data_IF_478235150996
#
_entry.id   IF_478235150996
#
_cell.length_a   1.000
_cell.length_b   1.000
_cell.length_c   1.000
_cell.angle_alpha   90.00
_cell.angle_beta   90.00
_cell.angle_gamma   90.00
#
_symmetry.space_group_name_H-M   'P 1'
#
loop_
_entity.id
_entity.type
_entity.pdbx_description
1 polymer ?
#
# COMPACT_ATOMS: atom_id res chain seq x y z
N UNK A 1 -2.82 1.31 4.56
CA UNK A 1 -2.37 2.09 3.07
C UNK A 1 -3.26 3.04 3.09
N UNK A 2 -4.66 3.35 2.97
CA UNK A 2 -5.57 4.27 2.86
C UNK A 2 -5.88 5.12 3.42
N UNK A 3 -5.58 5.44 5.05
CA UNK A 3 -5.30 6.65 5.74
C UNK A 3 -3.68 7.12 5.45
N UNK A 4 -2.65 6.18 5.63
CA UNK A 4 -1.33 6.83 5.12
C UNK A 4 -1.49 7.28 3.47
N UNK A 5 -2.15 7.45 2.24
CA UNK A 5 -2.11 8.04 1.34
C UNK A 5 -2.86 8.45 1.22
N UNK A 6 -4.14 8.76 1.97
CA UNK A 6 -4.98 10.01 2.36
C UNK A 6 -4.17 11.37 2.82
N UNK A 7 -3.51 11.22 4.01
CA UNK A 7 -2.70 12.10 4.06
C UNK A 7 -0.59 12.56 3.66
N UNK A 8 -0.50 11.37 2.63
CA UNK A 8 0.21 11.80 1.35
C UNK A 8 0.04 12.47 0.56
N UNK A 9 -1.70 12.61 0.34
CA UNK A 9 -2.03 13.37 -0.75
C UNK A 9 -2.67 15.02 -0.22
N UNK A 10 -3.28 14.83 1.14
CA UNK A 10 -3.47 15.83 1.66
C UNK A 10 -2.44 16.85 2.32
N UNK A 11 -1.24 16.62 2.52
CA UNK A 11 -0.06 17.52 2.63
C UNK A 11 0.90 17.94 1.49
N UNK A 12 0.13 17.63 0.47
CA UNK A 12 0.96 17.71 -0.83
C UNK A 12 2.39 16.70 -1.17
N UNK A 13 2.60 16.03 -0.40
CA UNK A 13 3.97 15.34 -0.58
C UNK A 13 3.69 14.36 -1.43
N UNK A 14 2.87 13.90 -2.17
CA UNK A 14 2.75 12.73 -2.94
C UNK A 14 3.24 12.85 -4.73
N UNK A 15 4.21 13.66 -4.75
CA UNK A 15 5.10 14.10 -5.68
C UNK A 15 6.46 14.24 -5.19
N UNK A 16 6.69 14.03 -4.30
CA UNK A 16 7.98 14.15 -3.75
C UNK A 16 8.87 13.50 -4.51
N UNK A 17 8.86 12.60 -4.71
CA UNK A 17 9.82 11.25 -5.28
C UNK A 17 9.35 10.86 -6.93
N UNK A 18 10.10 11.34 -7.29
CA UNK A 18 10.05 11.23 -9.15
C UNK A 18 10.26 9.83 -9.44
N UNK A 19 11.81 9.22 -8.70
CA UNK A 19 12.30 7.86 -9.50
C UNK A 19 11.12 7.00 -8.78
N UNK A 20 10.58 5.93 -9.70
CA UNK A 20 10.21 4.41 -9.51
C UNK A 20 11.51 3.13 -9.28
N UNK A 21 12.21 3.17 -7.99
CA UNK A 21 12.66 2.54 -7.26
C UNK A 21 12.45 1.29 -6.33
N UNK A 22 11.80 0.30 -6.59
CA UNK A 22 11.35 -0.95 -5.77
C UNK A 22 12.29 -1.24 -4.92
N UNK A 23 13.59 -1.25 -4.78
CA UNK A 23 13.98 -1.84 -4.08
C UNK A 23 15.10 -1.26 -3.48
N UNK A 24 15.95 -0.30 -4.18
CA UNK A 24 16.68 0.77 -3.36
C UNK A 24 15.94 1.94 -2.71
N UNK A 25 15.10 1.56 -3.10
CA UNK A 25 14.07 2.94 -2.79
C UNK A 25 13.42 2.58 -1.26
N UNK A 26 13.56 1.47 -0.63
CA UNK A 26 13.40 1.14 0.14
C UNK A 26 14.15 1.50 1.49
N UNK A 27 15.01 2.07 1.33
CA UNK A 27 16.35 2.69 2.57
C UNK A 27 16.23 4.03 2.03
N UNK A 28 15.81 5.04 2.86
CA UNK A 28 16.02 6.49 2.94
C UNK A 28 17.36 6.77 2.18
N UNK A 29 17.22 8.45 1.71
CA UNK A 29 18.53 8.61 1.31
C UNK A 29 19.50 8.94 2.50
N UNK A 30 20.86 8.21 2.32
CA UNK A 30 21.88 8.52 3.69
C UNK A 30 22.64 9.02 3.87
N UNK A 31 22.79 9.89 2.66
CA UNK A 31 24.13 11.14 2.15
C UNK A 31 23.47 12.60 2.20
N UNK A 32 23.97 13.51 2.11
CA UNK A 32 23.60 14.72 2.30
C UNK A 32 23.61 14.79 0.28
N UNK A 33 24.59 14.27 -0.21
CA UNK A 33 24.44 14.61 -2.03
C UNK A 33 23.51 13.50 -2.29
N UNK A 34 22.97 12.63 -1.87
CA UNK A 34 21.65 11.87 -2.54
C UNK A 34 20.54 12.76 -2.06
N UNK A 35 20.34 13.60 -1.14
CA UNK A 35 19.48 14.18 -0.14
C UNK A 35 19.34 15.23 -1.47
N UNK A 36 20.59 16.20 -1.80
CA UNK A 36 20.31 17.31 -2.65
C UNK A 36 20.23 17.24 -4.30
N UNK A 37 20.74 15.79 -4.66
CA UNK A 37 20.46 15.29 -5.63
C UNK A 37 18.47 15.42 -6.03
N UNK A 38 18.10 14.27 -4.94
CA UNK A 38 16.71 14.13 -4.87
C UNK A 38 15.70 15.17 -4.74
N UNK A 39 16.29 16.34 -4.42
CA UNK A 39 15.68 17.90 -4.09
C UNK A 39 16.03 18.45 -5.65
N UNK A 40 17.55 18.31 -6.29
CA UNK A 40 17.50 18.64 -7.60
C UNK A 40 16.04 18.83 -8.37
N UNK A 41 16.17 17.33 -8.40
CA UNK A 41 14.86 16.65 -8.90
C UNK A 41 13.72 17.28 -8.52
N UNK A 42 13.31 17.13 -7.61
CA UNK A 42 11.78 17.94 -6.87
C UNK A 42 11.66 19.50 -7.99
N UNK A 43 12.92 19.77 -7.56
CA UNK A 43 12.81 21.69 -8.39
C UNK A 43 12.44 21.66 -9.67
N UNK A 44 12.75 20.64 -10.52
CA UNK A 44 12.23 20.53 -11.89
C UNK A 44 10.62 20.40 -11.76
N UNK A 45 10.01 19.91 -11.52
CA UNK A 45 8.75 19.95 -10.99
C UNK A 45 7.95 20.86 -11.19
N UNK A 46 6.78 21.19 -11.61
CA UNK A 46 5.71 22.46 -11.71
C UNK A 46 5.36 22.47 -10.35
N UNK A 47 5.10 21.49 -9.31
CA UNK A 47 4.89 21.29 -8.08
C UNK A 47 5.68 22.34 -7.01
N UNK A 48 6.80 22.20 -7.93
CA UNK A 48 7.89 23.07 -6.89
C UNK A 48 8.06 24.86 -7.66
N UNK A 49 7.90 24.96 -8.80
CA UNK A 49 7.85 25.85 -9.18
C UNK A 49 6.60 26.69 -9.32
N UNK A 50 5.25 26.44 -9.13
CA UNK A 50 3.87 26.83 -8.94
C UNK A 50 3.82 26.94 -7.46
N UNK A 51 3.96 26.19 -6.46
CA UNK A 51 3.88 26.09 -5.01
C UNK A 51 4.85 26.15 -4.24
N UNK A 52 5.51 25.70 -4.45
CA UNK A 52 6.62 25.58 -3.03
C UNK A 52 8.45 26.14 -3.71
N UNK A 53 7.93 27.14 -4.40
CA UNK A 53 9.39 28.17 -4.88
C UNK A 53 10.11 28.90 -3.68
N UNK A 54 11.45 28.62 -3.77
CA UNK A 54 11.46 29.45 -2.82
C UNK A 54 11.87 28.38 -1.28
N UNK A 55 11.40 27.08 -1.54
CA UNK A 55 10.94 26.00 -0.56
C UNK A 55 12.90 25.50 -0.41
N UNK A 56 13.34 25.94 0.89
CA UNK A 56 15.01 24.91 1.39
C UNK A 56 14.62 23.44 1.23
N UNK A 57 16.07 22.59 1.42
CA UNK A 57 15.87 21.16 1.27
C UNK A 57 15.10 20.77 2.85
N UNK A 58 15.20 21.32 3.78
CA UNK A 58 14.47 20.72 4.92
C UNK A 58 12.98 21.03 4.91
N UNK A 59 12.29 21.68 3.81
CA UNK A 59 10.88 21.62 3.87
C UNK A 59 10.28 20.81 2.84
N UNK A 60 11.52 20.24 1.71
CA UNK A 60 11.56 18.69 0.92
C UNK A 60 11.48 17.83 1.55
N UNK A 61 12.46 17.65 2.71
CA UNK A 61 12.78 16.64 3.37
C UNK A 61 11.46 16.04 4.46
N UNK A 62 10.32 17.32 4.46
CA UNK A 62 8.95 16.75 5.30
C UNK A 62 7.98 15.99 4.42
N UNK A 63 7.97 16.99 2.99
CA UNK A 63 7.22 16.41 2.09
C UNK A 63 7.77 15.10 1.98
N UNK A 64 8.92 14.40 1.63
CA UNK A 64 9.77 13.28 1.23
C UNK A 64 9.69 12.32 2.34
N UNK A 65 9.49 12.73 3.43
CA UNK A 65 9.25 11.21 4.46
C UNK A 65 8.15 10.73 4.44
N UNK A 66 6.65 11.78 4.36
CA UNK A 66 5.59 10.96 4.26
C UNK A 66 5.18 10.47 3.39
N UNK A 67 6.27 10.62 2.00
CA UNK A 67 5.73 9.93 0.79
C UNK A 67 6.92 8.47 0.64
N UNK A 68 7.71 8.51 1.08
CA UNK A 68 8.63 7.61 1.41
C UNK A 68 7.71 6.62 2.78
N UNK A 69 7.63 7.16 3.46
CA UNK A 69 6.98 6.12 4.56
C UNK A 69 5.64 5.25 4.13
N UNK A 70 4.61 6.08 2.70
CA UNK A 70 3.60 5.55 2.28
C UNK A 70 4.21 4.22 1.33
N UNK A 71 4.91 4.76 0.51
CA UNK A 71 5.65 3.65 -0.31
C UNK A 71 6.30 2.62 0.49
N UNK A 72 7.21 2.74 1.62
CA UNK A 72 7.71 1.54 2.54
C UNK A 72 6.77 0.80 3.00
N UNK A 73 5.50 1.39 3.30
CA UNK A 73 4.89 0.51 4.22
C UNK A 73 3.62 -0.19 3.21
N UNK A 74 3.73 -0.11 1.97
CA UNK A 74 3.12 -1.03 0.88
C UNK A 74 3.81 -1.77 0.42
N UNK A 75 4.89 -1.76 0.65
CA UNK A 75 6.10 -2.93 0.10
C UNK A 75 6.34 -4.09 1.36
N UNK A 76 6.63 -3.34 2.35
CA UNK A 76 6.57 -3.99 3.89
C UNK A 76 4.89 -4.91 4.07
N UNK A 77 4.04 -4.49 3.89
CA UNK A 77 2.75 -5.51 3.63
C UNK A 77 2.83 -6.46 2.86
N UNK A 78 3.47 -5.80 1.39
CA UNK A 78 3.36 -6.96 0.48
C UNK A 78 4.47 -8.05 0.91
N UNK A 79 4.85 -8.40 1.64
CA UNK A 79 6.29 -8.87 2.23
C UNK A 79 5.77 -9.69 3.14
N UNK A 80 5.34 -9.14 4.34
CA UNK A 80 4.30 -9.50 5.49
C UNK A 80 3.45 -10.64 4.73
N UNK A 81 2.94 -10.40 3.56
CA UNK A 81 1.53 -10.92 3.28
C UNK A 81 1.97 -11.95 2.18
N UNK A 82 3.20 -11.86 1.21
CA UNK A 82 3.30 -13.09 0.54
C UNK A 82 4.24 -14.13 1.17
N UNK A 83 5.45 -13.99 1.87
CA UNK A 83 5.83 -14.68 2.39
C UNK A 83 4.75 -15.64 3.50
N UNK A 84 3.99 -15.39 4.37
CA UNK A 84 3.18 -16.34 4.76
C UNK A 84 2.21 -17.32 3.81
N UNK A 85 1.72 -16.68 2.84
CA UNK A 85 1.31 -17.29 1.53
C UNK A 85 1.48 -18.29 0.80
N UNK A 86 2.77 -18.08 0.79
CA UNK A 86 3.78 -19.09 0.36
C UNK A 86 4.07 -19.88 0.87
N UNK A 87 4.52 -19.66 2.61
CA UNK A 87 4.52 -21.42 3.01
C UNK A 87 3.30 -22.24 3.41
N UNK A 88 2.36 -21.17 3.11
CA UNK A 88 0.67 -21.98 3.83
C UNK A 88 0.16 -22.75 1.99
N UNK A 89 0.65 -21.79 0.89
CA UNK A 89 0.39 -22.82 0.29
C UNK A 89 1.20 -24.24 -0.52
N UNK A 90 2.86 -24.00 -0.01
CA UNK A 90 3.58 -24.47 -0.42
C UNK A 90 3.66 -26.31 0.87
N UNK A 91 3.09 -25.75 2.14
CA UNK A 91 2.71 -26.90 3.24
C UNK A 91 1.79 -27.52 2.72
N UNK A 92 0.55 -26.65 1.60
CA UNK A 92 -0.64 -27.51 1.14
C UNK A 92 -1.74 -27.06 2.57
N UNK A 93 -1.36 -26.75 3.68
CA UNK A 93 -2.36 -25.83 4.77
C UNK A 93 -3.85 -25.15 4.31
N UNK A 94 -3.51 -24.98 3.09
CA UNK A 94 -5.06 -23.76 2.24
C UNK A 94 -6.17 -24.68 2.44
N UNK A 95 -7.17 -24.76 2.30
CA UNK A 95 -8.46 -25.04 1.74
C UNK A 95 -8.34 -24.38 -0.02
N UNK A 96 -8.75 -24.84 -1.00
CA UNK A 96 -8.88 -24.48 -1.70
C UNK A 96 -9.80 -22.91 -2.52
N UNK A 97 -10.62 -22.18 -1.68
CA UNK A 97 -11.36 -21.78 -1.58
C UNK A 97 -10.68 -20.15 -1.04
N UNK A 98 -9.79 -20.67 0.20
CA UNK A 98 -9.49 -20.01 0.95
C UNK A 98 -8.23 -19.62 -0.07
N UNK A 99 -7.31 -20.18 -0.28
CA UNK A 99 -6.22 -20.16 -1.69
C UNK A 99 -6.57 -19.36 -2.61
N UNK A 100 -7.67 -19.95 -3.15
CA UNK A 100 -8.05 -18.50 -4.21
C UNK A 100 -8.54 -17.69 -3.86
N UNK A 101 -8.68 -16.99 -2.32
CA UNK A 101 -9.44 -15.80 -2.23
C UNK A 101 -7.97 -14.99 -1.82
N UNK A 102 -6.87 -15.58 -1.47
CA UNK A 102 -5.52 -15.24 -0.80
C UNK A 102 -4.90 -14.64 -2.26
N UNK A 103 -5.08 -16.01 -3.20
CA UNK A 103 -4.60 -15.45 -4.83
C UNK A 103 -5.28 -14.10 -4.95
N UNK A 104 -6.14 -14.03 -5.13
CA UNK A 104 -7.41 -12.47 -5.19
C UNK A 104 -6.79 -11.31 -4.90
N UNK A 105 -6.92 -11.22 -2.96
CA UNK A 105 -6.32 -10.91 -2.59
C UNK A 105 -4.83 -9.87 -2.82
N UNK A 106 -3.90 -11.39 -2.83
CA UNK A 106 -2.66 -10.47 -3.86
C UNK A 106 -2.39 -10.04 -4.91
N UNK A 107 -3.40 -10.32 -6.05
CA UNK A 107 -3.14 -10.07 -6.95
C UNK A 107 -3.80 -8.39 -7.23
N UNK A 108 -5.01 -8.24 -6.67
CA UNK A 108 -5.76 -6.82 -6.27
C UNK A 108 -4.36 -6.04 -5.21
N UNK A 109 -3.76 -6.05 -4.56
CA UNK A 109 -2.86 -5.74 -3.64
C UNK A 109 -1.31 -5.60 -4.59
N UNK A 110 -0.67 -6.67 -5.46
CA UNK A 110 -0.03 -5.93 -7.14
C UNK A 110 -0.27 -5.27 -7.88
N UNK A 111 -1.82 -4.98 -8.32
CA UNK A 111 -2.16 -3.82 -8.75
C UNK A 111 -2.42 -2.65 -8.31
N UNK A 112 -2.70 -2.78 -6.77
CA UNK A 112 -2.74 -1.80 -6.07
C UNK A 112 -1.33 -0.66 -6.60
N UNK A 113 -0.25 -1.41 -6.20
CA UNK A 113 1.10 -0.69 -6.43
C UNK A 113 1.37 -0.28 -7.88
N UNK A 114 0.74 -1.04 -8.89
CA UNK A 114 0.61 -0.71 -10.69
C UNK A 114 -0.11 0.53 -10.35
N UNK A 115 -1.03 1.12 -10.03
CA UNK A 115 -1.98 1.78 -10.22
C UNK A 115 -1.42 3.17 -9.53
N UNK A 116 -0.65 2.66 -8.23
CA UNK A 116 -0.45 3.87 -7.33
C UNK A 116 1.05 4.35 -8.20
N UNK A 117 2.23 3.29 -8.79
CA UNK A 117 2.84 4.08 -9.83
C UNK A 117 2.33 4.75 -10.92
N UNK A 118 1.70 4.13 -11.51
CA UNK A 118 0.49 4.53 -12.74
C UNK A 118 -0.14 6.08 -12.61
N UNK A 119 -0.28 6.69 -11.50
CA UNK A 119 -1.28 7.93 -10.78
C UNK A 119 -0.08 8.72 -10.30
N UNK A 120 1.20 8.35 -9.69
CA UNK A 120 1.94 9.65 -9.82
C UNK A 120 2.50 10.24 -11.28
N UNK A 121 2.95 9.31 -12.23
CA UNK A 121 3.03 10.00 -13.62
C UNK A 121 2.55 10.53 -13.94
N UNK A 122 0.84 11.31 -13.76
CA UNK A 122 0.52 12.41 -13.86
C UNK A 122 1.07 13.96 -13.52
N UNK A 123 1.24 13.36 -12.28
CA UNK A 123 1.63 14.72 -11.99
C UNK A 123 2.72 15.46 -11.85
N UNK A 124 3.76 14.88 -13.03
CA UNK A 124 4.77 15.65 -13.63
C UNK A 124 4.37 16.03 -15.03
N UNK A 125 3.14 16.17 -15.60
CA UNK A 125 2.98 17.13 -16.82
C UNK A 125 2.77 18.47 -16.17
N UNK A 126 3.37 19.64 -17.25
CA UNK A 126 3.96 20.93 -17.46
C UNK A 126 2.86 22.02 -16.50
N UNK A 127 1.13 21.82 -15.80
CA UNK A 127 0.79 22.08 -15.61
C UNK A 127 -0.35 21.68 -14.03
N UNK A 128 0.81 20.70 -14.13
CA UNK A 128 0.52 19.87 -12.78
C UNK A 128 0.66 20.11 -11.36
N UNK A 129 0.49 20.67 -10.06
CA UNK A 129 0.50 20.66 -9.10
C UNK A 129 0.53 19.48 -8.21
N UNK A 130 -0.40 18.47 -8.63
CA UNK A 130 -0.88 17.53 -7.64
C UNK A 130 -1.37 16.02 -9.12
N UNK A 131 -1.15 14.73 -8.46
CA UNK A 131 -1.96 13.14 -9.48
C UNK A 131 -3.16 13.96 -10.10
N UNK A 132 -3.31 13.61 -11.35
CA UNK A 132 -4.97 13.57 -11.74
C UNK A 132 -6.05 13.06 -11.08
N UNK A 133 -7.00 13.56 -10.47
CA UNK A 133 -8.43 13.28 -9.95
C UNK A 133 -8.62 11.80 -10.31
N UNK A 134 -9.13 11.44 -11.49
CA UNK A 134 -9.74 10.41 -12.15
C UNK A 134 -8.26 9.14 -11.75
N UNK A 135 -6.96 9.05 -11.61
CA UNK A 135 -6.10 8.42 -11.59
C UNK A 135 -6.27 7.96 -9.90
N UNK A 136 -6.41 9.41 -9.13
CA UNK A 136 -6.45 9.22 -7.80
C UNK A 136 -7.82 8.24 -7.45
N UNK A 137 -8.94 8.59 -8.02
CA UNK A 137 -10.23 8.15 -7.73
C UNK A 137 -9.97 6.58 -8.00
N UNK A 138 -9.43 5.98 -8.94
CA UNK A 138 -9.53 4.44 -9.67
C UNK A 138 -8.32 3.81 -8.33
N UNK A 139 -6.89 4.44 -8.21
CA UNK A 139 -6.49 4.30 -7.22
C UNK A 139 -6.95 3.75 -5.95
N UNK A 140 -8.30 4.93 -5.07
CA UNK A 140 -8.57 4.36 -4.11
C UNK A 140 -9.72 3.46 -4.44
N UNK A 141 -10.78 3.73 -5.18
CA UNK A 141 -11.52 2.49 -5.88
C UNK A 141 -11.08 1.86 -5.68
N UNK A 142 -10.29 0.97 -5.90
CA UNK A 142 -9.03 -0.01 -6.26
C UNK A 142 -8.80 -1.17 -4.64
N UNK A 143 -8.81 -0.28 -4.12
CA UNK A 143 -7.80 0.39 -2.33
C UNK A 143 -9.31 -0.27 -1.44
N UNK A 144 -10.47 0.29 -1.72
CA UNK A 144 -11.61 -0.32 -1.28
C UNK A 144 -12.23 -1.56 -1.31
N UNK A 145 -12.26 -1.61 -2.58
CA UNK A 145 -12.45 -3.29 -3.19
C UNK A 145 -11.61 -4.06 -2.32
N UNK A 146 -10.20 -3.83 -2.58
CA UNK A 146 -9.17 -4.67 -1.89
C UNK A 146 -9.94 -5.10 -0.32
N UNK A 147 -9.98 -3.97 0.44
CA UNK A 147 -10.50 -3.80 1.75
C UNK A 147 -11.43 -4.06 2.16
N UNK A 148 -12.49 -4.36 0.62
CA UNK A 148 -13.73 -5.07 1.21
C UNK A 148 -14.23 -6.37 0.91
N UNK A 149 -12.57 -7.12 -0.22
CA UNK A 149 -12.50 -8.25 -0.58
C UNK A 149 -11.63 -8.86 1.05
N UNK A 150 -10.72 -8.81 1.22
CA UNK A 150 -10.32 -8.82 2.78
C UNK A 150 -11.30 -8.86 3.99
N UNK A 151 -12.13 -7.90 4.30
CA UNK A 151 -12.81 -7.73 5.32
C UNK A 151 -14.02 -9.31 5.01
N UNK A 152 -14.50 -9.40 3.48
CA UNK A 152 -15.12 -10.48 3.48
C UNK A 152 -14.29 -11.68 3.49
N UNK A 153 -12.98 -12.02 3.26
CA UNK A 153 -12.49 -13.08 3.42
C UNK A 153 -12.57 -13.66 4.63
N UNK A 154 -11.91 -12.27 5.85
CA UNK A 154 -12.03 -12.53 7.33
C UNK A 154 -13.23 -12.62 7.59
N UNK A 155 -14.10 -12.31 7.52
CA UNK A 155 -15.65 -12.47 8.10
C UNK A 155 -16.17 -13.85 7.79
N UNK A 156 -16.14 -14.02 6.47
CA UNK A 156 -15.98 -15.80 5.84
C UNK A 156 -15.21 -16.80 6.60
N UNK A 157 -14.25 -16.44 6.94
CA UNK A 157 -13.52 -17.66 7.87
C UNK A 157 -13.54 -17.70 9.63
N UNK A 158 -14.34 -16.47 10.12
CA UNK A 158 -14.69 -15.97 11.28
C UNK A 158 -16.05 -17.26 11.72
N UNK A 159 -16.69 -16.54 10.74
CA UNK A 159 -18.41 -17.51 10.97
C UNK A 159 -18.20 -19.01 10.26
N UNK A 160 -17.58 -19.19 9.33
CA UNK A 160 -17.19 -20.74 8.67
C UNK A 160 -16.92 -21.72 10.21
N UNK A 161 -15.59 -20.91 11.65
CA UNK A 161 -14.92 -21.62 12.57
C UNK A 161 -16.35 -21.70 13.53
N UNK A 162 -17.31 -20.99 13.55
CA UNK A 162 -18.08 -21.45 14.49
C UNK A 162 -19.04 -22.36 14.26
N UNK A 163 -19.60 -22.52 13.16
CA UNK A 163 -19.87 -23.87 12.84
C UNK A 163 -19.40 -24.98 12.77
N UNK A 164 -18.47 -25.40 13.73
CA UNK A 164 -17.62 -26.83 13.93
C UNK A 164 -18.35 -27.43 14.95
N UNK A 165 -18.85 -28.46 14.80
CA UNK A 165 -20.35 -29.41 15.45
C UNK A 165 -19.10 -30.07 16.36
N UNK A 166 -18.67 -29.29 17.35
CA UNK A 166 -17.80 -30.31 18.23
C UNK A 166 -17.67 -29.76 20.07
N UNK A 167 -18.33 -28.30 20.06
CA UNK A 167 -18.24 -28.00 21.44
C UNK A 167 -18.94 -28.21 22.53
N UNK A 168 -20.24 -29.27 21.78
CA UNK A 168 -21.47 -29.59 22.68
C UNK A 168 -21.25 -30.97 22.29
N UNK A 169 -21.05 -31.93 23.53
CA UNK A 169 -21.39 -33.33 24.28
C UNK A 169 -20.24 -34.03 24.53
N UNK A 170 -20.08 -33.41 25.84
CA UNK A 170 -18.77 -34.53 26.95
C UNK A 170 -20.06 -34.39 28.27
N UNK A 171 -21.53 -34.15 28.16
CA UNK A 171 -21.58 -34.37 29.67
C UNK A 171 -22.74 -34.95 29.69
N UNK A 172 -23.02 -36.23 29.00
CA UNK A 172 -24.50 -37.11 29.29
C UNK A 172 -23.75 -38.23 28.98
N UNK A 173 -23.31 -39.11 29.76
CA UNK A 173 -23.44 -40.27 30.53
C UNK A 173 -22.06 -41.31 31.44
N UNK A 174 -22.79 -40.96 32.12
CA UNK A 174 -22.17 -41.40 33.72
C UNK A 174 -23.56 -41.78 34.55
N UNK A 175 -24.36 -42.70 34.34
CA UNK A 175 -24.50 -44.18 35.50
C UNK A 175 -26.02 -43.65 36.21
N UNK A 176 -26.85 -44.85 35.94
CA UNK A 176 -26.30 -45.93 36.39
C UNK A 176 -26.22 -46.11 37.65
#
# INVERSE_FOLDING_TARGET
>A
MVVLGGATRLSGAGLSIMEWAPISGALPPLSEAEWRRLFALYQQIPQYRLLHEGMGLDGFRHLFWLEWLHRLWGRLLGVAFLLPLLGFWLSGRLRPALRARLALIFALGAMQGAVGWFMVASGFFPDSIAVAAPRLVIHLGLALLLYAVIFWTALSEFMAGGDRPGGRSAGAARGA
#
